data_IF_178916682251
#
_entry.id   IF_178916682251
#
_cell.length_a   1.000
_cell.length_b   1.000
_cell.length_c   1.000
_cell.angle_alpha   90.00
_cell.angle_beta   90.00
_cell.angle_gamma   90.00
#
_symmetry.space_group_name_H-M   'P 1'
#
loop_
_entity.id
_entity.type
_entity.pdbx_description
1 polymer ?
#
# COMPACT_ATOMS: atom_id res chain seq x y z
N UNK A 1 -21.56 -49.36 -6.94
CA UNK A 1 -20.63 -48.41 -8.46
C UNK A 1 -20.68 -46.97 -8.18
N UNK A 2 -19.96 -46.23 -8.19
CA UNK A 2 -19.86 -44.70 -8.12
C UNK A 2 -19.59 -44.36 -6.49
N UNK A 3 -18.21 -44.58 -6.28
CA UNK A 3 -17.84 -43.53 -5.75
C UNK A 3 -15.74 -43.90 -5.42
N UNK A 4 -15.69 -43.68 -6.05
CA UNK A 4 -13.98 -43.10 -6.48
C UNK A 4 -13.85 -42.12 -6.98
N UNK A 5 -13.11 -41.09 -6.53
CA UNK A 5 -12.62 -39.57 -6.99
C UNK A 5 -13.18 -38.49 -7.36
N UNK A 6 -13.14 -37.93 -5.78
CA UNK A 6 -13.79 -36.70 -5.28
C UNK A 6 -12.48 -36.16 -4.77
N UNK A 7 -11.46 -36.96 -4.46
CA UNK A 7 -10.35 -36.06 -3.89
C UNK A 7 -9.34 -34.87 -5.06
N UNK A 8 -9.82 -35.79 -6.37
CA UNK A 8 -8.64 -35.24 -7.47
C UNK A 8 -9.30 -34.41 -7.62
N UNK A 9 -10.93 -33.84 -8.06
CA UNK A 9 -11.70 -32.28 -8.84
C UNK A 9 -12.12 -31.15 -7.47
N UNK A 10 -11.92 -32.17 -6.40
CA UNK A 10 -11.79 -30.78 -5.42
C UNK A 10 -10.71 -30.15 -5.60
N UNK A 11 -9.23 -30.52 -5.52
CA UNK A 11 -8.13 -29.59 -5.35
C UNK A 11 -8.04 -29.30 -7.27
N UNK A 12 -8.11 -29.70 -7.90
CA UNK A 12 -8.18 -28.68 -9.53
C UNK A 12 -9.62 -28.11 -9.33
N UNK A 13 -10.02 -28.06 -8.91
CA UNK A 13 -11.64 -27.19 -8.94
C UNK A 13 -11.22 -25.54 -7.54
N UNK A 14 -10.57 -26.01 -6.74
CA UNK A 14 -9.55 -25.14 -5.93
C UNK A 14 -8.17 -24.28 -6.48
N UNK A 15 -7.25 -25.04 -7.24
CA UNK A 15 -6.54 -24.67 -7.90
C UNK A 15 -6.69 -24.06 -8.77
N UNK A 16 -7.92 -23.98 -10.14
CA UNK A 16 -8.19 -23.60 -10.63
C UNK A 16 -9.33 -22.30 -10.84
N UNK A 17 -9.80 -22.04 -9.72
CA UNK A 17 -10.43 -20.75 -9.53
C UNK A 17 -9.11 -20.12 -8.47
N UNK A 18 -8.12 -20.43 -7.83
CA UNK A 18 -6.95 -19.41 -7.17
C UNK A 18 -6.21 -19.01 -8.55
N UNK A 19 -6.12 -19.52 -9.51
CA UNK A 19 -5.35 -19.33 -10.72
C UNK A 19 -6.27 -18.19 -11.49
N UNK A 20 -7.46 -18.49 -11.64
CA UNK A 20 -8.52 -17.23 -12.08
C UNK A 20 -9.11 -16.32 -11.28
N UNK A 21 -9.09 -16.24 -10.14
CA UNK A 21 -9.09 -15.49 -9.44
C UNK A 21 -7.61 -14.23 -9.72
N UNK A 22 -6.59 -14.67 -9.94
CA UNK A 22 -5.21 -13.67 -10.13
C UNK A 22 -5.75 -12.71 -11.57
N UNK A 23 -7.10 -12.64 -12.18
CA UNK A 23 -7.02 -11.99 -13.27
C UNK A 23 -7.87 -10.97 -13.31
N UNK A 24 -8.63 -11.23 -12.20
CA UNK A 24 -10.12 -10.44 -11.48
C UNK A 24 -10.18 -9.70 -10.47
N UNK A 25 -9.22 -9.47 -9.93
CA UNK A 25 -9.70 -8.13 -8.53
C UNK A 25 -9.28 -6.90 -9.33
N UNK A 26 -10.37 -6.20 -9.35
CA UNK A 26 -10.02 -4.66 -9.49
C UNK A 26 -9.08 -4.23 -8.70
N UNK A 27 -7.83 -3.45 -9.45
CA UNK A 27 -6.75 -2.88 -9.16
C UNK A 27 -7.50 -1.61 -8.61
N UNK A 28 -7.43 -1.19 -7.38
CA UNK A 28 -7.99 0.10 -6.82
C UNK A 28 -6.54 0.95 -6.87
N UNK A 29 -6.94 1.81 -6.49
CA UNK A 29 -5.87 2.94 -5.81
C UNK A 29 -5.90 3.12 -4.26
N UNK A 30 -4.89 2.92 -3.84
CA UNK A 30 -4.70 3.42 -2.63
C UNK A 30 -5.83 5.05 -1.99
N UNK A 31 -6.21 4.61 -1.90
CA UNK A 31 -7.61 5.70 -1.04
C UNK A 31 -6.94 7.03 -0.55
N UNK A 32 -7.13 8.10 -0.92
CA UNK A 32 -6.55 9.31 -0.47
C UNK A 32 -6.14 9.47 1.05
N UNK A 33 -7.70 9.97 1.62
CA UNK A 33 -7.83 9.48 3.12
C UNK A 33 -6.51 8.38 3.94
N UNK A 34 -6.29 7.34 2.92
CA UNK A 34 -4.72 6.51 3.68
C UNK A 34 -3.23 6.94 3.44
N UNK A 35 -3.16 8.11 2.97
CA UNK A 35 -2.09 8.56 2.13
C UNK A 35 -1.92 9.58 3.27
N UNK A 36 -0.69 10.02 3.70
CA UNK A 36 -0.22 10.73 4.63
C UNK A 36 0.74 11.75 3.60
N UNK A 37 0.91 12.77 3.02
CA UNK A 37 1.70 13.72 2.56
C UNK A 37 2.77 14.50 3.55
N UNK A 38 4.52 14.62 3.71
CA UNK A 38 5.19 15.04 4.17
C UNK A 38 5.49 16.07 3.48
N UNK A 39 6.03 17.57 3.95
CA UNK A 39 5.38 18.16 4.70
C UNK A 39 4.13 17.99 4.96
N UNK A 40 3.21 18.03 6.08
CA UNK A 40 1.76 18.23 6.07
C UNK A 40 1.78 20.29 5.57
N UNK A 41 0.81 20.63 5.12
CA UNK A 41 0.52 22.07 4.89
C UNK A 41 0.92 23.01 5.89
N UNK A 42 1.27 22.57 7.13
CA UNK A 42 1.01 23.50 8.48
C UNK A 42 2.22 23.24 9.03
N UNK A 43 3.41 22.52 8.34
CA UNK A 43 4.41 21.71 8.86
C UNK A 43 6.02 22.74 9.42
N UNK A 44 5.94 24.02 8.58
CA UNK A 44 6.82 25.37 8.59
C UNK A 44 7.28 24.86 7.26
N UNK A 45 8.84 26.06 7.07
CA UNK A 45 9.11 25.77 5.78
C UNK A 45 9.30 24.23 5.51
N UNK A 46 8.57 23.96 4.34
CA UNK A 46 9.46 23.31 3.35
C UNK A 46 11.09 23.08 3.27
N UNK A 47 11.73 21.81 3.15
CA UNK A 47 12.33 21.12 1.98
C UNK A 47 12.51 22.51 0.74
N UNK A 48 12.96 23.49 0.38
CA UNK A 48 12.61 23.76 -0.75
C UNK A 48 13.32 23.54 -2.28
N UNK A 49 14.35 22.51 -1.54
CA UNK A 49 15.18 22.25 -2.75
C UNK A 49 14.32 20.40 -3.03
N UNK A 50 15.16 20.13 -4.34
CA UNK A 50 15.17 18.64 -4.73
C UNK A 50 15.12 17.79 -3.64
N UNK A 51 13.92 16.92 -3.74
CA UNK A 51 14.39 15.58 -2.54
C UNK A 51 15.36 14.76 -3.10
N UNK A 52 16.07 14.79 -1.53
CA UNK A 52 17.52 13.60 -1.78
C UNK A 52 16.75 12.09 -2.52
N UNK A 53 15.62 11.87 -2.37
CA UNK A 53 14.58 10.60 -2.66
C UNK A 53 13.11 10.53 -1.47
N UNK A 54 12.50 9.52 -2.79
CA UNK A 54 11.20 9.80 -2.14
C UNK A 54 11.15 8.56 -0.64
N UNK A 55 10.52 8.30 0.62
CA UNK A 55 10.47 7.61 1.32
C UNK A 55 9.01 7.05 1.26
N UNK A 56 8.53 5.38 1.57
CA UNK A 56 7.13 4.91 1.36
C UNK A 56 6.98 4.66 2.91
N UNK A 57 6.40 5.03 3.68
CA UNK A 57 6.30 4.54 5.28
C UNK A 57 4.97 4.02 5.03
N UNK A 58 5.13 2.85 5.62
CA UNK A 58 4.16 1.64 6.41
C UNK A 58 3.54 1.97 8.14
N UNK A 59 2.83 2.73 7.93
CA UNK A 59 2.42 2.63 9.87
C UNK A 59 2.22 1.04 10.47
N UNK A 60 1.92 1.10 11.38
CA UNK A 60 1.56 -0.09 12.26
C UNK A 60 0.24 -0.38 12.27
N UNK A 61 -0.75 -1.46 13.18
CA UNK A 61 -1.89 -1.98 13.47
C UNK A 61 -2.60 -0.44 14.23
N UNK A 62 -1.90 0.51 14.72
CA UNK A 62 -2.02 1.19 15.50
C UNK A 62 -2.67 2.35 14.32
N UNK A 63 -2.30 2.55 13.33
CA UNK A 63 -2.71 3.27 12.19
C UNK A 63 -1.46 4.66 12.44
N UNK A 64 -1.99 6.15 11.61
CA UNK A 64 -0.84 6.63 11.54
C UNK A 64 -0.94 7.92 12.56
N UNK A 65 -0.06 8.07 13.50
CA UNK A 65 0.00 8.41 14.70
C UNK A 65 1.07 9.08 15.14
N UNK A 66 1.54 9.38 16.14
CA UNK A 66 2.52 10.12 17.18
C UNK A 66 3.65 9.52 16.31
N UNK A 67 3.85 7.98 16.51
CA UNK A 67 5.34 7.26 16.27
C UNK A 67 6.01 7.01 14.42
N UNK A 68 4.56 7.08 13.51
CA UNK A 68 5.14 7.52 12.38
C UNK A 68 5.20 9.19 12.00
N UNK A 69 4.58 9.87 12.45
CA UNK A 69 5.08 11.16 12.50
C UNK A 69 6.33 12.17 12.86
N UNK A 70 6.45 11.57 13.50
CA UNK A 70 7.59 12.17 14.26
C UNK A 70 9.22 11.43 13.19
N UNK A 71 9.03 10.23 13.22
CA UNK A 71 10.15 10.09 11.61
C UNK A 71 9.93 10.56 10.77
N UNK A 72 8.80 10.60 9.78
CA UNK A 72 8.33 11.35 8.87
C UNK A 72 8.67 12.74 8.41
N UNK A 73 8.95 13.53 9.39
CA UNK A 73 9.05 14.70 9.70
C UNK A 73 10.43 14.57 10.25
N UNK A 74 11.41 14.33 10.74
CA UNK A 74 13.04 13.84 10.84
C UNK A 74 13.47 13.71 9.43
N UNK A 75 12.73 12.66 8.75
CA UNK A 75 13.26 12.54 7.40
C UNK A 75 13.24 13.66 6.26
N UNK A 76 11.95 14.44 6.15
CA UNK A 76 11.76 15.46 5.55
C UNK A 76 12.88 16.57 5.89
N UNK A 77 12.76 16.93 7.35
CA UNK A 77 14.13 18.04 7.71
C UNK A 77 15.85 17.47 6.96
N UNK A 78 15.81 15.84 6.55
CA UNK A 78 16.65 15.45 5.76
C UNK A 78 16.93 15.67 4.51
N UNK A 79 15.49 16.13 3.86
CA UNK A 79 15.39 16.01 2.65
C UNK A 79 14.70 15.41 1.74
N UNK A 80 13.97 14.26 2.62
CA UNK A 80 13.32 13.44 1.70
C UNK A 80 12.26 13.54 1.46
N UNK A 81 11.55 13.07 0.54
CA UNK A 81 10.08 13.23 0.27
C UNK A 81 9.34 12.35 0.80
N UNK A 82 8.32 12.39 1.79
CA UNK A 82 7.81 11.33 3.07
C UNK A 82 6.55 11.28 2.35
N UNK A 83 5.88 9.87 2.10
CA UNK A 83 4.47 9.15 1.76
C UNK A 83 4.29 8.44 2.81
N UNK A 84 3.17 8.70 3.84
CA UNK A 84 3.02 8.10 4.55
C UNK A 84 1.82 6.84 3.94
N UNK A 85 1.72 5.51 4.61
CA UNK A 85 0.18 4.62 4.24
C UNK A 85 -0.21 4.45 5.74
N UNK A 86 -1.86 4.81 5.96
CA UNK A 86 -2.34 4.32 7.28
C UNK A 86 -2.76 2.91 7.19
N UNK A 87 -1.89 1.85 7.54
CA UNK A 87 -2.24 0.27 7.87
C UNK A 87 -3.46 -0.12 8.05
N UNK A 88 -3.77 0.34 9.41
CA UNK A 88 -4.91 0.36 9.85
C UNK A 88 -6.23 0.05 8.51
N UNK A 89 -6.81 1.54 8.17
CA UNK A 89 -7.43 2.16 7.16
C UNK A 89 -7.01 1.28 6.02
N UNK A 90 -5.76 1.15 5.53
CA UNK A 90 -5.55 0.99 4.42
C UNK A 90 -5.86 -0.74 3.91
N UNK A 91 -5.48 -1.69 5.21
CA UNK A 91 -6.10 -2.96 5.15
C UNK A 91 -7.09 -3.28 6.26
N UNK A 92 -8.00 -2.30 6.50
CA UNK A 92 -9.57 -2.75 6.88
C UNK A 92 -10.22 -3.93 6.06
N UNK A 93 -10.11 -3.32 4.52
CA UNK A 93 -10.58 -4.62 3.59
C UNK A 93 -9.89 -5.32 3.27
N UNK A 94 -9.83 -7.16 3.59
CA UNK A 94 -9.10 -7.44 2.92
C UNK A 94 -8.54 -7.40 1.47
N UNK A 95 -7.15 -7.29 1.19
CA UNK A 95 -5.78 -6.88 0.11
C UNK A 95 -5.23 -8.55 -0.22
N UNK A 96 -4.76 -8.58 -1.66
CA UNK A 96 -4.16 -9.49 -1.74
C UNK A 96 -2.93 -8.77 -2.07
N UNK A 97 -1.62 -9.71 -2.10
CA UNK A 97 -0.20 -9.08 -1.60
C UNK A 97 -0.14 -8.38 -3.28
N UNK A 98 -1.15 -9.38 -4.65
CA UNK A 98 -0.43 -8.39 -5.41
C UNK A 98 -1.28 -7.03 -5.88
N UNK A 99 -2.87 -7.07 -5.38
CA UNK A 99 -2.99 -6.26 -5.29
C UNK A 99 -2.56 -4.73 -4.55
N UNK A 100 -2.00 -4.91 -3.80
CA UNK A 100 -0.89 -4.07 -2.44
C UNK A 100 -0.30 -4.00 -3.43
N UNK A 101 0.89 -4.92 -4.24
CA UNK A 101 2.14 -4.06 -5.03
C UNK A 101 1.82 -3.66 -5.81
N UNK A 102 0.60 -3.79 -6.60
CA UNK A 102 0.12 -2.70 -7.82
C UNK A 102 -0.34 -1.71 -7.55
N UNK A 103 -0.80 -1.44 -6.31
CA UNK A 103 -1.49 -0.01 -5.89
C UNK A 103 -0.24 0.99 -5.58
N UNK A 104 0.70 -0.09 -4.78
CA UNK A 104 1.74 0.60 -4.49
C UNK A 104 2.72 1.02 -5.73
N UNK A 105 2.85 0.38 -6.46
CA UNK A 105 3.83 0.96 -7.91
C UNK A 105 2.86 1.67 -8.76
N UNK A 106 1.76 2.29 -8.76
CA UNK A 106 0.89 3.30 -9.28
C UNK A 106 1.17 4.42 -8.41
N UNK A 107 1.43 4.37 -6.65
CA UNK A 107 1.93 5.72 -6.11
C UNK A 107 3.19 5.74 -5.75
N UNK A 108 3.55 4.98 -6.37
CA UNK A 108 5.32 5.80 -6.82
C UNK A 108 5.45 6.45 -8.13
N UNK A 109 4.91 5.60 -9.15
CA UNK A 109 4.65 6.24 -10.25
C UNK A 109 4.41 7.80 -10.18
N UNK A 110 2.76 7.74 -9.51
CA UNK A 110 2.49 9.11 -9.33
C UNK A 110 2.95 10.30 -8.70
N UNK A 111 4.26 10.40 -7.93
CA UNK A 111 4.87 11.00 -7.23
C UNK A 111 6.24 10.96 -7.57
N UNK A 112 6.41 9.90 -8.26
CA UNK A 112 8.06 10.02 -9.04
C UNK A 112 7.69 11.42 -10.62
N UNK A 113 6.31 11.07 -10.95
CA UNK A 113 6.08 12.50 -12.64
C UNK A 113 6.28 13.48 -11.93
N UNK A 114 5.86 13.96 -10.44
CA UNK A 114 5.66 14.99 -10.34
C UNK A 114 7.09 15.96 -10.26
#
# INVERSE_FOLDING_TARGET
MIFKDITGKFRRFIAGRLAAARDSVPVGEIPASCLHRYPPEDAGPEHTGPSRGLVVLFSGDGGWAKLTTHPSRHLQQHGFAVIGIDCMHYFWKEKTPQTAAEELENLVEKFTAE
#
